data_IF_236903247339
#
_entry.id   IF_236903247339
#
_cell.length_a   1.000
_cell.length_b   1.000
_cell.length_c   1.000
_cell.angle_alpha   90.00
_cell.angle_beta   90.00
_cell.angle_gamma   90.00
#
_symmetry.space_group_name_H-M   'P 1'
#
loop_
_entity.id
_entity.type
_entity.pdbx_description
1 polymer ?
#
# COMPACT_ATOMS: atom_id res chain seq x y z
N UNK A 1 -48.63 33.28 -10.78
CA UNK A 1 -48.48 32.65 -9.74
C UNK A 1 -47.71 31.95 -9.19
N UNK A 2 -46.60 31.46 -8.85
CA UNK A 2 -46.10 29.99 -8.14
C UNK A 2 -46.04 29.10 -8.53
N UNK A 3 -45.52 28.53 -9.64
CA UNK A 3 -44.68 27.42 -9.44
C UNK A 3 -43.02 27.47 -9.85
N UNK A 4 -41.89 27.21 -8.61
CA UNK A 4 -40.63 27.64 -9.18
C UNK A 4 -40.12 27.11 -7.69
N UNK A 5 -40.53 26.64 -6.65
CA UNK A 5 -39.83 26.14 -5.34
C UNK A 5 -39.90 24.60 -5.36
N UNK A 6 -39.40 24.00 -5.87
CA UNK A 6 -39.24 22.39 -5.70
C UNK A 6 -37.29 22.09 -6.49
N UNK A 7 -36.69 22.20 -6.32
CA UNK A 7 -35.71 22.52 -7.22
C UNK A 7 -34.35 22.73 -6.47
N UNK A 8 -34.55 22.98 -5.08
CA UNK A 8 -33.40 23.62 -4.07
C UNK A 8 -32.93 22.65 -2.68
N UNK A 9 -33.70 21.26 -2.62
CA UNK A 9 -33.27 20.18 -1.91
C UNK A 9 -32.45 19.53 -2.28
N UNK A 10 -32.39 19.10 -3.60
CA UNK A 10 -31.67 17.56 -4.35
C UNK A 10 -30.13 18.28 -4.22
N UNK A 11 -29.55 19.32 -3.77
CA UNK A 11 -28.30 19.82 -4.22
C UNK A 11 -27.24 19.31 -2.94
N UNK A 12 -27.92 19.15 -1.70
CA UNK A 12 -26.85 19.32 -0.19
C UNK A 12 -26.79 17.67 0.03
N UNK A 13 -27.39 16.82 -0.85
CA UNK A 13 -27.19 15.26 -0.38
C UNK A 13 -25.98 14.72 -1.12
N UNK A 14 -24.98 15.45 -1.96
CA UNK A 14 -23.93 15.11 -2.92
C UNK A 14 -22.66 15.41 -2.21
N UNK A 15 -22.27 15.71 -0.46
CA UNK A 15 -21.00 16.01 0.16
C UNK A 15 -20.49 15.10 0.82
N UNK A 16 -21.32 14.05 1.30
CA UNK A 16 -20.79 12.91 2.23
C UNK A 16 -20.58 11.71 1.89
N UNK A 17 -19.53 11.85 0.98
CA UNK A 17 -18.41 10.60 0.52
C UNK A 17 -17.37 11.03 0.33
N UNK A 18 -16.48 11.54 1.36
CA UNK A 18 -15.52 11.36 1.79
C UNK A 18 -15.33 10.05 2.60
N UNK A 19 -14.99 8.83 1.79
CA UNK A 19 -14.77 7.61 1.77
C UNK A 19 -13.82 7.44 3.26
N UNK A 20 -14.15 7.79 4.49
CA UNK A 20 -13.28 7.44 5.47
C UNK A 20 -12.40 5.79 5.39
N UNK A 21 -11.86 6.01 4.70
CA UNK A 21 -10.90 4.30 4.75
C UNK A 21 -10.71 3.94 6.24
N UNK A 22 -11.56 3.48 5.92
CA UNK A 22 -11.86 2.59 7.78
C UNK A 22 -9.83 1.93 7.77
N UNK A 23 -9.26 2.91 8.35
CA UNK A 23 -8.19 1.78 8.69
C UNK A 23 -8.21 0.42 10.09
N UNK A 24 -8.11 -0.34 9.21
CA UNK A 24 -8.41 -1.48 9.68
C UNK A 24 -7.95 -1.60 10.50
N UNK A 25 -8.19 -1.38 12.05
CA UNK A 25 -7.11 -1.65 12.92
C UNK A 25 -6.88 -3.14 13.30
N UNK A 26 -6.44 -3.93 12.00
CA UNK A 26 -5.55 -5.29 12.04
C UNK A 26 -3.86 -5.06 13.05
N UNK A 27 -3.81 -5.77 13.99
CA UNK A 27 -2.17 -5.79 14.09
C UNK A 27 -1.14 -5.37 13.32
N UNK A 28 -0.29 -4.30 13.03
CA UNK A 28 0.27 -4.12 12.05
C UNK A 28 2.29 -4.59 12.64
N UNK A 29 2.66 -5.68 11.69
CA UNK A 29 3.57 -6.39 12.34
C UNK A 29 4.87 -5.31 10.99
N UNK A 30 5.27 -4.67 11.31
CA UNK A 30 6.30 -3.79 10.90
C UNK A 30 7.93 -4.23 11.08
N UNK A 31 8.67 -4.37 9.58
CA UNK A 31 10.35 -5.01 10.06
C UNK A 31 11.39 -4.02 8.77
N UNK A 32 12.29 -3.27 9.60
CA UNK A 32 12.97 -2.82 8.72
C UNK A 32 14.05 -3.83 8.18
N UNK A 33 14.14 -3.59 6.83
CA UNK A 33 15.07 -4.75 6.10
C UNK A 33 16.09 -3.59 5.25
N UNK A 34 17.64 -4.18 5.51
CA UNK A 34 18.62 -3.82 4.61
C UNK A 34 18.22 -3.23 2.92
N UNK A 35 17.81 -5.06 2.68
CA UNK A 35 17.41 -5.03 1.35
C UNK A 35 16.26 -5.92 0.47
N UNK A 36 15.66 -5.48 0.03
CA UNK A 36 14.51 -5.82 -0.92
C UNK A 36 14.30 -5.81 -2.09
N UNK A 37 14.86 -7.37 -2.58
CA UNK A 37 14.98 -7.94 -3.83
C UNK A 37 13.93 -7.78 -4.48
N UNK A 38 12.77 -6.89 -5.15
CA UNK A 38 11.51 -7.03 -6.26
C UNK A 38 11.80 -7.53 -7.46
N UNK A 39 11.51 -8.52 -7.34
CA UNK A 39 11.12 -9.09 -8.61
C UNK A 39 9.33 -8.87 -9.66
N UNK A 40 9.76 -7.81 -10.29
CA UNK A 40 8.53 -7.39 -10.75
C UNK A 40 7.63 -8.58 -11.72
N UNK A 41 6.71 -8.77 -11.91
CA UNK A 41 6.26 -9.82 -12.73
C UNK A 41 4.45 -9.68 -12.58
N UNK A 42 3.90 -8.91 -12.64
CA UNK A 42 2.37 -8.07 -12.87
C UNK A 42 1.82 -9.57 -13.41
N UNK A 43 0.81 -10.47 -12.72
CA UNK A 43 0.35 -11.21 -13.16
C UNK A 43 -1.14 -11.80 -11.74
N UNK A 44 -2.14 -11.13 -12.56
CA UNK A 44 -3.25 -10.87 -11.97
C UNK A 44 -3.34 -9.97 -10.97
N UNK A 45 -3.89 -10.21 -9.69
CA UNK A 45 -3.60 -9.25 -8.40
C UNK A 45 -2.28 -9.22 -8.03
N UNK A 46 -1.49 -9.91 -8.17
CA UNK A 46 0.15 -10.06 -7.41
C UNK A 46 0.66 -9.40 -8.54
N UNK A 47 1.38 -8.52 -8.26
CA UNK A 47 2.22 -7.56 -8.81
C UNK A 47 3.90 -7.81 -8.92
N UNK A 48 4.26 -8.30 -7.66
CA UNK A 48 5.52 -8.46 -7.43
C UNK A 48 5.84 -9.76 -6.78
N UNK A 49 6.91 -10.29 -6.74
CA UNK A 49 7.67 -10.97 -5.57
C UNK A 49 8.77 -10.96 -5.23
N UNK A 50 8.61 -10.55 -3.51
CA UNK A 50 10.26 -9.65 -2.55
C UNK A 50 10.37 -10.92 -1.86
N UNK A 51 11.83 -10.90 -1.93
CA UNK A 51 13.64 -11.33 -1.06
C UNK A 51 13.27 -10.23 -0.43
N UNK A 52 13.49 -9.78 1.25
CA UNK A 52 13.86 -9.18 2.12
C UNK A 52 14.85 -9.92 3.35
N UNK A 53 16.10 -9.08 3.17
CA UNK A 53 17.23 -9.34 4.01
C UNK A 53 17.13 -7.90 4.85
N UNK A 54 16.96 -8.79 6.22
CA UNK A 54 16.79 -7.73 7.66
C UNK A 54 19.08 -8.07 7.80
N UNK A 55 20.11 -8.70 7.23
CA UNK A 55 20.85 -8.66 7.40
C UNK A 55 21.43 -9.72 6.58
N UNK A 56 23.06 -9.29 6.30
CA UNK A 56 23.69 -10.11 5.09
C UNK A 56 23.63 -11.26 5.24
N UNK A 57 24.00 -12.19 6.46
CA UNK A 57 23.90 -13.66 6.95
C UNK A 57 22.68 -13.99 7.45
N UNK A 58 21.58 -13.13 7.18
CA UNK A 58 20.06 -13.92 7.63
C UNK A 58 19.44 -14.49 6.67
N UNK A 59 18.54 -15.17 6.84
CA UNK A 59 17.97 -15.97 5.89
C UNK A 59 16.76 -14.97 5.54
N UNK A 60 16.51 -15.13 4.21
CA UNK A 60 15.49 -13.76 3.61
C UNK A 60 14.10 -14.46 3.99
N UNK A 61 13.01 -13.23 4.30
CA UNK A 61 11.63 -13.41 4.41
C UNK A 61 11.44 -13.11 3.05
N UNK A 62 10.09 -14.01 2.36
CA UNK A 62 9.32 -13.85 1.39
C UNK A 62 7.94 -12.96 1.52
N UNK A 63 8.20 -12.24 0.77
CA UNK A 63 6.54 -11.42 0.52
C UNK A 63 6.09 -11.07 -1.08
N UNK A 64 4.74 -10.66 -1.31
CA UNK A 64 4.11 -10.92 -2.46
C UNK A 64 3.28 -9.15 -1.99
N UNK A 65 3.84 -8.56 -3.25
CA UNK A 65 2.97 -7.39 -3.36
C UNK A 65 1.90 -7.29 -4.35
N UNK A 66 0.79 -6.89 -3.71
CA UNK A 66 -0.70 -7.23 -4.75
C UNK A 66 -0.80 -5.85 -4.69
N UNK A 67 -2.19 -5.63 -5.84
CA UNK A 67 -2.46 -4.22 -6.46
C UNK A 67 -2.99 -3.10 -5.15
N UNK A 68 -3.35 -3.90 -3.81
CA UNK A 68 -3.40 -2.90 -2.89
C UNK A 68 -2.32 -2.13 -2.01
N UNK A 69 -1.18 -2.77 -1.92
CA UNK A 69 0.21 -2.78 -1.33
C UNK A 69 0.18 -1.16 -1.68
N UNK A 70 0.19 -0.18 -0.14
CA UNK A 70 1.42 0.89 -0.04
C UNK A 70 2.19 0.97 -0.63
N UNK A 71 2.89 2.08 -0.76
CA UNK A 71 4.01 2.63 -1.39
C UNK A 71 3.92 4.29 -1.26
N UNK A 72 5.32 4.36 0.39
CA UNK A 72 5.68 5.66 0.50
C UNK A 72 7.19 5.60 0.45
N UNK A 73 7.65 7.32 0.41
CA UNK A 73 9.04 7.68 0.18
C UNK A 73 9.56 7.44 1.46
N UNK A 74 10.73 8.09 1.43
CA UNK A 74 11.28 8.06 3.75
C UNK A 74 10.12 9.33 4.01
N UNK A 75 9.77 10.79 3.18
CA UNK A 75 9.60 11.58 3.85
C UNK A 75 7.90 11.19 4.07
N UNK A 76 7.51 9.89 3.97
CA UNK A 76 6.41 9.82 3.95
C UNK A 76 5.12 10.02 2.96
N UNK A 77 5.70 10.73 1.69
CA UNK A 77 5.03 10.75 0.81
C UNK A 77 4.05 9.20 -0.13
N UNK A 78 3.21 9.57 -0.30
CA UNK A 78 2.51 8.57 -1.07
C UNK A 78 3.43 8.36 -2.89
N UNK A 79 3.49 7.16 -2.97
CA UNK A 79 4.45 6.94 -4.34
C UNK A 79 3.13 6.02 -4.95
N UNK A 80 3.63 5.66 -6.64
CA UNK A 80 2.54 4.77 -6.83
C UNK A 80 3.50 3.66 -6.90
N UNK A 81 2.80 2.33 -6.93
CA UNK A 81 3.27 0.78 -6.27
C UNK A 81 4.14 0.68 -7.65
N UNK A 82 3.97 1.25 -9.05
CA UNK A 82 4.80 0.97 -10.12
C UNK A 82 6.23 1.06 -10.27
N UNK A 83 6.71 2.13 -8.90
CA UNK A 83 7.79 3.06 -9.28
C UNK A 83 8.95 1.39 -8.84
N UNK A 84 8.26 0.86 -7.64
CA UNK A 84 9.43 -0.88 -7.34
C UNK A 84 10.07 -0.96 -8.87
N UNK A 85 8.54 -0.85 -9.79
CA UNK A 85 9.55 -1.15 -10.88
C UNK A 85 10.72 -1.02 -11.48
N UNK A 86 11.53 -0.06 -11.15
CA UNK A 86 12.61 1.07 -11.74
C UNK A 86 13.64 0.22 -11.24
N UNK A 87 13.93 -0.05 -10.06
CA UNK A 87 15.06 -0.89 -9.57
C UNK A 87 14.38 -2.27 -9.21
N UNK A 88 15.55 -2.89 -9.19
CA UNK A 88 15.92 -3.87 -8.44
C UNK A 88 15.52 -4.13 -7.08
N UNK A 89 16.33 -3.05 -6.45
CA UNK A 89 17.18 -3.19 -5.20
C UNK A 89 16.40 -2.27 -4.44
N UNK A 90 15.85 -2.06 -2.82
CA UNK A 90 15.74 -1.11 -2.21
C UNK A 90 16.22 -1.30 -0.67
N UNK A 91 16.32 -0.34 0.37
CA UNK A 91 16.14 -0.49 1.68
C UNK A 91 14.81 -0.11 2.36
N UNK A 92 14.21 -0.95 3.15
CA UNK A 92 12.87 0.37 3.44
C UNK A 92 12.22 -0.78 4.54
N UNK A 93 11.05 -0.03 4.99
CA UNK A 93 10.36 -0.55 5.86
C UNK A 93 8.87 -1.88 5.91
N UNK A 94 9.07 -2.98 5.76
CA UNK A 94 7.62 -3.84 5.42
C UNK A 94 6.70 -3.57 6.40
N UNK A 95 5.66 -4.01 6.17
CA UNK A 95 4.77 -3.97 7.08
C UNK A 95 3.29 -4.89 6.30
N UNK A 96 2.86 -5.65 7.26
CA UNK A 96 2.35 -6.97 7.10
C UNK A 96 0.77 -6.48 7.94
N UNK A 97 -0.36 -7.42 7.67
CA UNK A 97 -0.88 -7.22 8.53
C UNK A 97 -1.25 -8.80 9.14
N UNK A 98 -1.21 -8.93 10.68
CA UNK A 98 -1.40 -10.20 11.54
C UNK A 98 -2.42 -11.00 10.72
N UNK A 99 -1.85 -12.12 10.86
CA UNK A 99 -2.76 -13.22 9.59
C UNK A 99 -2.55 -13.49 8.25
N UNK A 100 -1.37 -12.35 8.07
CA UNK A 100 -1.27 -12.02 6.49
C UNK A 100 0.70 -11.83 6.23
N UNK A 101 1.24 -12.94 6.53
CA UNK A 101 2.48 -12.69 6.97
C UNK A 101 3.39 -12.84 5.59
N UNK A 102 2.55 -13.17 4.18
CA UNK A 102 3.26 -13.13 2.76
C UNK A 102 3.25 -11.89 2.11
N UNK A 103 1.94 -11.68 2.56
CA UNK A 103 1.14 -10.31 1.72
C UNK A 103 1.39 -8.93 2.50
N UNK A 104 2.51 -8.01 1.56
CA UNK A 104 2.98 -6.58 2.27
C UNK A 104 0.82 -6.09 2.30
N UNK A 105 1.26 -5.32 2.95
CA UNK A 105 0.34 -3.88 3.06
C UNK A 105 0.55 -3.22 2.82
N UNK A 106 1.85 -2.51 3.49
CA UNK A 106 2.56 -1.22 2.80
C UNK A 106 4.24 -1.08 3.18
N UNK A 107 4.72 -0.62 2.15
CA UNK A 107 6.19 -0.42 1.92
C UNK A 107 6.50 0.93 2.35
N UNK A 108 8.08 1.44 2.78
CA UNK A 108 8.27 2.77 3.67
C UNK A 108 9.84 2.60 2.58
N UNK A 109 9.95 3.23 1.81
CA UNK A 109 11.45 3.35 0.78
C UNK A 109 12.36 4.13 1.57
N UNK A 110 13.75 3.79 2.03
CA UNK A 110 15.05 4.47 2.19
C UNK A 110 15.66 4.73 1.34
#
# INVERSE_FOLDING_TARGET
MKKNILFALLAIAALSTTATRAEESGHVNAVEYERLIVNWNPSGTRLARVLAYGCQTCAPARFEIHQNTELEGEDGSPLDIEFLKTRVDWAGTVQTLEGQTDSIYKIMLH
#
